data_IF_803719521461
#
_entry.id   IF_803719521461
#
_cell.length_a   1.000
_cell.length_b   1.000
_cell.length_c   1.000
_cell.angle_alpha   90.00
_cell.angle_beta   90.00
_cell.angle_gamma   90.00
#
_symmetry.space_group_name_H-M   'P 1'
#
loop_
_entity.id
_entity.type
_entity.pdbx_description
1 polymer ?
#
# COMPACT_ATOMS: atom_id res chain seq x y z
N UNK A 1 7.74 -9.14 4.80
CA UNK A 1 8.33 -7.65 4.29
C UNK A 1 8.78 -7.90 3.53
N UNK A 2 8.91 -7.14 2.09
CA UNK A 2 9.24 -6.88 0.59
C UNK A 2 10.14 -5.33 0.50
N UNK A 3 11.41 -5.00 0.11
CA UNK A 3 10.96 -3.73 -0.25
C UNK A 3 10.29 -2.90 -1.62
N UNK A 4 10.07 -1.71 -1.22
CA UNK A 4 9.04 -1.09 -2.58
C UNK A 4 9.56 -1.88 -3.89
N UNK A 5 10.73 -1.73 -3.95
CA UNK A 5 11.32 -1.74 -5.67
C UNK A 5 11.46 -2.73 -5.85
N UNK A 6 11.04 -3.96 -5.23
CA UNK A 6 10.78 -5.42 -5.59
C UNK A 6 9.39 -5.59 -5.49
N UNK A 7 8.02 -4.82 -5.68
CA UNK A 7 7.35 -5.28 -5.76
C UNK A 7 6.84 -5.06 -7.22
N UNK A 8 5.78 -5.38 -8.08
CA UNK A 8 5.01 -5.65 -9.57
C UNK A 8 4.32 -4.74 -9.59
N UNK A 9 4.57 -3.61 -9.99
CA UNK A 9 3.40 -2.16 -10.44
C UNK A 9 4.07 -1.10 -9.49
N UNK A 10 5.34 -1.35 -8.72
CA UNK A 10 5.89 -0.30 -8.32
C UNK A 10 6.99 0.22 -8.98
N UNK A 11 6.76 1.00 -10.47
CA UNK A 11 7.49 1.75 -11.48
C UNK A 11 7.64 2.73 -10.09
N UNK A 12 8.95 3.04 -9.43
CA UNK A 12 9.81 4.01 -8.85
C UNK A 12 9.46 5.31 -8.96
N UNK A 13 8.43 6.27 -7.82
CA UNK A 13 8.39 7.45 -8.22
C UNK A 13 7.32 8.02 -9.19
N UNK A 14 6.83 7.37 -10.29
CA UNK A 14 6.16 7.80 -11.20
C UNK A 14 4.44 8.08 -10.66
N UNK A 15 4.15 9.02 -10.68
CA UNK A 15 2.82 9.57 -10.52
C UNK A 15 1.22 7.93 -11.22
N UNK A 16 1.64 7.56 -11.70
CA UNK A 16 1.15 6.21 -12.36
C UNK A 16 1.35 4.72 -11.12
N UNK A 17 2.00 4.38 -10.24
CA UNK A 17 2.26 3.55 -9.87
C UNK A 17 1.28 2.73 -9.23
N UNK A 18 0.43 1.74 -9.36
CA UNK A 18 -0.41 1.01 -8.28
C UNK A 18 -0.02 -0.21 -7.92
N UNK A 19 -0.88 -0.60 -6.88
CA UNK A 19 -0.12 -2.08 -6.36
C UNK A 19 -1.79 -2.49 -5.96
N UNK A 20 -1.70 -4.05 -6.17
CA UNK A 20 -3.03 -4.93 -5.68
C UNK A 20 -2.89 -4.77 -4.88
N UNK A 21 -3.76 -4.54 -3.84
CA UNK A 21 -4.41 -5.00 -2.38
C UNK A 21 -4.90 -5.56 -2.09
N UNK A 22 -5.27 -6.83 -1.06
CA UNK A 22 -6.67 -7.59 -0.57
C UNK A 22 -7.34 -7.05 0.46
N UNK A 23 -8.35 -6.42 -0.26
CA UNK A 23 -9.00 -5.93 1.14
C UNK A 23 -9.94 -6.87 1.77
N UNK A 24 -9.49 -7.52 3.08
CA UNK A 24 -9.94 -8.63 3.90
C UNK A 24 -11.56 -8.67 4.19
N UNK A 25 -11.70 -7.11 4.42
CA UNK A 25 -12.92 -6.45 5.34
C UNK A 25 -14.04 -7.12 4.31
N UNK A 26 -14.01 -7.12 3.01
CA UNK A 26 -14.82 -6.75 2.16
C UNK A 26 -14.72 -8.12 0.98
N UNK A 27 -13.69 -8.61 1.19
CA UNK A 27 -13.40 -10.04 0.21
C UNK A 27 -12.85 -9.76 -0.91
N UNK A 28 -12.59 -8.98 -1.01
CA UNK A 28 -12.12 -8.43 -2.92
C UNK A 28 -10.81 -7.42 -3.05
N UNK A 29 -10.04 -7.39 -4.21
CA UNK A 29 -9.21 -6.92 -5.06
C UNK A 29 -8.67 -6.14 -4.93
N UNK A 30 -8.20 -4.70 -4.46
CA UNK A 30 -8.72 -3.15 -4.87
C UNK A 30 -7.39 -2.76 -5.52
N UNK A 31 -7.09 -1.86 -6.25
CA UNK A 31 -6.12 -1.07 -6.97
C UNK A 31 -6.02 -0.15 -6.10
N UNK A 32 -4.68 0.20 -5.64
CA UNK A 32 -4.38 1.07 -4.44
C UNK A 32 -2.99 2.18 -5.27
N UNK A 33 -3.04 3.49 -5.18
CA UNK A 33 -2.05 4.60 -5.78
C UNK A 33 -0.57 4.07 -5.03
N UNK A 34 0.52 4.73 -5.43
CA UNK A 34 1.14 4.36 -4.72
C UNK A 34 1.76 6.24 -5.02
N UNK A 35 2.58 6.46 -3.79
CA UNK A 35 2.91 7.76 -3.50
C UNK A 35 4.10 8.08 -2.73
N UNK A 36 5.22 9.36 -2.52
CA UNK A 36 5.98 9.25 -2.34
C UNK A 36 5.92 9.38 -1.22
N UNK A 37 5.06 10.48 -0.60
CA UNK A 37 4.87 10.62 1.11
C UNK A 37 3.68 10.75 1.44
N UNK A 38 3.34 9.74 2.95
CA UNK A 38 1.69 9.94 3.31
C UNK A 38 1.09 11.67 2.73
N UNK A 39 1.49 13.07 3.18
CA UNK A 39 0.66 14.09 2.75
C UNK A 39 -0.02 13.97 1.37
N UNK A 40 0.56 13.14 0.64
CA UNK A 40 0.66 13.18 -1.31
C UNK A 40 -0.39 12.52 -1.53
N UNK A 41 -1.21 11.24 -0.35
CA UNK A 41 -2.44 10.86 -0.24
C UNK A 41 -3.43 11.71 -0.02
N UNK A 42 -4.70 11.78 -0.25
CA UNK A 42 -5.72 12.39 -0.50
C UNK A 42 -6.78 11.96 0.86
N UNK A 43 -6.76 13.12 1.44
CA UNK A 43 -7.60 13.06 2.78
C UNK A 43 -8.64 11.55 2.97
N UNK A 44 -8.49 10.90 3.77
CA UNK A 44 -9.59 9.46 3.87
C UNK A 44 -9.40 8.34 2.52
N UNK A 45 -8.47 8.77 1.86
CA UNK A 45 -7.94 7.94 0.56
C UNK A 45 -7.19 6.66 1.22
N UNK A 46 -6.84 5.44 0.35
CA UNK A 46 -5.80 4.70 1.02
C UNK A 46 -4.28 4.95 -0.43
N UNK A 47 -3.75 4.37 0.28
CA UNK A 47 -1.91 4.97 -0.59
C UNK A 47 -1.30 3.91 0.13
N UNK A 48 -0.41 3.40 -1.27
CA UNK A 48 1.23 2.91 -0.66
C UNK A 48 1.89 3.83 -0.69
N UNK A 49 2.44 4.15 0.32
CA UNK A 49 3.72 5.04 0.58
C UNK A 49 5.15 3.80 0.63
N UNK A 50 6.01 4.83 0.94
CA UNK A 50 7.62 4.03 1.14
C UNK A 50 8.10 4.29 2.58
N UNK A 51 8.01 2.96 3.26
CA UNK A 51 8.88 3.69 4.74
C UNK A 51 9.74 4.35 4.47
N UNK A 52 10.53 4.89 6.18
CA UNK A 52 11.74 5.48 6.09
C UNK A 52 12.71 4.17 7.00
N UNK A 53 11.90 3.04 6.73
CA UNK A 53 12.89 1.87 8.11
C UNK A 53 13.91 1.45 7.46
N UNK A 54 14.54 2.40 6.40
CA UNK A 54 16.13 2.41 6.60
C UNK A 54 16.30 1.59 4.78
N UNK A 55 15.20 0.69 4.89
CA UNK A 55 15.04 -0.49 3.72
C UNK A 55 14.12 -0.38 2.69
N UNK A 56 13.06 1.02 2.82
CA UNK A 56 12.43 1.16 1.96
C UNK A 56 11.16 0.27 1.58
N UNK A 57 10.45 -0.55 2.52
CA UNK A 57 9.66 -0.95 2.71
C UNK A 57 8.03 -0.42 1.92
N UNK A 58 7.36 -1.09 1.39
CA UNK A 58 6.29 -0.13 0.89
C UNK A 58 4.95 -0.93 2.06
N UNK A 59 4.17 0.72 2.52
CA UNK A 59 3.50 0.97 3.56
C UNK A 59 2.36 1.21 2.60
N UNK A 60 1.45 0.37 3.04
CA UNK A 60 -0.12 0.83 3.40
C UNK A 60 -0.93 1.97 3.92
N UNK A 61 -1.33 2.50 4.03
CA UNK A 61 -1.35 3.59 4.44
C UNK A 61 -3.01 4.56 4.23
N UNK A 62 -3.70 5.16 5.46
CA UNK A 62 -4.40 5.74 5.05
C UNK A 62 -4.95 6.96 5.73
N UNK A 63 -4.37 8.04 4.58
CA UNK A 63 -4.27 9.48 5.67
C UNK A 63 -5.56 9.89 6.05
N UNK A 64 -5.02 9.87 7.37
CA UNK A 64 -6.32 10.78 8.32
C UNK A 64 -7.26 9.52 9.03
N UNK A 65 -6.92 8.17 8.75
CA UNK A 65 -7.35 7.27 8.98
C UNK A 65 -6.61 5.78 9.62
N UNK A 66 -7.17 5.02 9.64
CA UNK A 66 -6.60 3.20 9.95
C UNK A 66 -6.63 2.28 8.56
N UNK A 67 -5.66 2.11 8.05
CA UNK A 67 -5.60 0.83 6.89
C UNK A 67 -6.11 -0.21 7.56
N UNK A 68 -5.45 -0.69 9.05
CA UNK A 68 -5.92 -1.72 9.42
C UNK A 68 -7.99 -2.24 10.01
N UNK A 69 -8.10 -1.01 9.88
CA UNK A 69 -9.62 -0.91 10.22
C UNK A 69 -10.02 -0.97 8.68
N UNK A 70 -9.92 -0.42 8.00
CA UNK A 70 -10.23 0.08 6.32
C UNK A 70 -10.25 -1.49 5.78
N UNK A 71 -9.11 -2.28 5.61
CA UNK A 71 -8.92 -3.44 5.01
C UNK A 71 -9.17 -4.42 6.29
N UNK A 72 -9.45 -4.15 6.57
CA UNK A 72 -10.07 -5.69 7.69
C UNK A 72 -8.14 -6.41 8.21
N UNK A 73 -7.17 -5.67 8.30
CA UNK A 73 -5.87 -6.22 8.44
C UNK A 73 -5.43 -6.54 9.90
N UNK A 74 -4.85 -7.69 10.34
CA UNK A 74 -3.96 -7.48 11.72
C UNK A 74 -2.91 -8.27 11.54
N UNK A 75 -2.34 -8.14 12.27
CA UNK A 75 -0.55 -8.80 12.01
C UNK A 75 -0.09 -9.85 11.44
N UNK A 76 0.85 -10.26 10.58
CA UNK A 76 1.31 -11.46 9.81
C UNK A 76 0.10 -11.55 8.39
N UNK A 77 -0.80 -10.71 8.71
CA UNK A 77 -1.45 -10.79 7.07
C UNK A 77 -0.56 -10.46 5.51
N UNK A 78 -1.13 -10.90 4.66
CA UNK A 78 -0.62 -11.07 3.86
C UNK A 78 -1.66 -9.75 3.01
N UNK A 79 -1.03 -8.61 2.33
CA UNK A 79 -1.56 -7.50 2.49
C UNK A 79 -1.33 -7.55 0.56
N UNK A 80 -0.67 -7.30 -0.03
CA UNK A 80 0.36 -7.61 -1.51
C UNK A 80 -0.29 -9.35 -2.11
N UNK A 81 -0.93 -9.17 -3.18
CA UNK A 81 -1.34 -9.92 -4.07
C UNK A 81 -0.07 -9.97 -5.24
N UNK A 82 1.34 -10.23 -5.12
CA UNK A 82 2.23 -9.93 -6.28
C UNK A 82 1.86 -11.25 -7.38
N UNK A 83 0.85 -10.74 -8.19
CA UNK A 83 0.79 -12.10 -9.29
C UNK A 83 2.51 -11.78 -10.27
N UNK A 84 2.74 -12.84 -10.27
CA UNK A 84 4.42 -13.31 -10.73
C UNK A 84 3.98 -13.27 -12.24
#
# INVERSE_FOLDING_TARGET
DRPASELPGYEGTGATAHLTVHNRRERRSVTVRCYDRLPDVPLGEPGITVGSSGVGFAELVVRGGSAAELFGLSQGDRVFHLTS
#
